data_IF_843382401991
#
_entry.id   IF_843382401991
#
_cell.length_a   1.000
_cell.length_b   1.000
_cell.length_c   1.000
_cell.angle_alpha   90.00
_cell.angle_beta   90.00
_cell.angle_gamma   90.00
#
_symmetry.space_group_name_H-M   'P 1'
#
loop_
_entity.id
_entity.type
_entity.pdbx_description
1 polymer ?
#
# COMPACT_ATOMS: atom_id res chain seq x y z
N UNK A 1 -4.21 0.36 27.14
CA UNK A 1 -4.32 1.18 26.03
C UNK A 1 -5.97 1.24 26.51
N UNK A 2 -6.48 2.39 26.10
CA UNK A 2 -8.25 2.88 26.27
C UNK A 2 -8.41 2.94 24.55
N UNK A 3 -9.53 1.93 24.46
CA UNK A 3 -9.54 1.34 23.06
C UNK A 3 -10.65 2.71 22.39
N UNK A 4 -10.43 3.12 21.01
CA UNK A 4 -11.41 4.60 20.36
C UNK A 4 -13.01 3.82 21.11
N UNK A 5 -13.66 3.19 20.85
CA UNK A 5 -14.62 2.35 21.18
C UNK A 5 -14.90 3.05 22.90
N UNK A 6 -13.79 2.91 23.95
CA UNK A 6 -13.93 3.31 25.10
C UNK A 6 -14.30 4.97 25.31
N UNK A 7 -13.29 5.78 24.35
CA UNK A 7 -13.49 6.65 24.26
C UNK A 7 -14.59 7.33 24.07
N UNK A 8 -15.35 6.45 22.77
CA UNK A 8 -16.43 7.27 21.82
C UNK A 8 -17.32 7.10 22.96
N UNK A 9 -17.57 5.56 23.98
CA UNK A 9 -19.18 5.55 25.15
C UNK A 9 -18.92 6.76 26.12
N UNK A 10 -17.37 7.30 26.61
CA UNK A 10 -17.44 8.59 27.24
C UNK A 10 -17.67 9.96 27.03
N UNK A 11 -17.95 9.84 25.61
CA UNK A 11 -17.60 11.14 25.38
C UNK A 11 -18.96 11.26 24.84
N UNK A 12 -19.72 10.28 24.85
CA UNK A 12 -21.12 10.44 24.47
C UNK A 12 -22.01 9.80 25.91
N UNK A 13 -21.62 9.82 26.89
CA UNK A 13 -22.10 9.76 28.18
C UNK A 13 -21.71 11.48 28.66
N UNK A 14 -20.82 11.18 28.54
CA UNK A 14 -20.82 13.51 28.58
C UNK A 14 -21.60 14.40 28.30
N UNK A 15 -21.76 14.23 26.82
CA UNK A 15 -22.36 14.55 26.02
C UNK A 15 -24.37 14.94 26.75
N UNK A 16 -24.57 13.98 27.42
CA UNK A 16 -26.07 13.81 28.00
C UNK A 16 -26.02 14.94 29.33
N UNK A 17 -24.67 14.99 30.16
CA UNK A 17 -24.87 15.73 30.83
C UNK A 17 -25.32 17.05 30.53
N UNK A 18 -25.53 17.72 31.95
CA UNK A 18 -26.46 18.78 31.74
C UNK A 18 -24.99 20.21 31.68
N UNK A 19 -23.97 19.80 32.16
CA UNK A 19 -22.81 20.25 32.84
C UNK A 19 -21.98 19.74 32.19
N UNK A 20 -21.29 19.46 31.23
CA UNK A 20 -20.53 18.44 31.10
C UNK A 20 -18.96 18.51 31.65
N UNK A 21 -18.50 18.10 32.24
CA UNK A 21 -17.24 18.06 33.01
C UNK A 21 -16.42 17.42 32.84
N UNK A 22 -15.24 18.05 32.00
CA UNK A 22 -13.94 16.68 32.01
C UNK A 22 -12.13 17.48 32.47
N UNK A 23 -11.56 16.32 33.51
CA UNK A 23 -10.43 17.07 34.09
C UNK A 23 -10.42 18.64 34.90
N UNK A 24 -11.81 18.44 35.67
CA UNK A 24 -12.21 19.95 35.96
C UNK A 24 -12.21 21.43 35.03
N UNK A 25 -12.71 21.20 34.29
CA UNK A 25 -12.47 22.44 32.97
C UNK A 25 -14.28 21.77 32.12
N UNK A 26 -15.48 22.91 32.18
CA UNK A 26 -16.57 22.57 31.63
C UNK A 26 -16.58 22.73 30.05
N UNK A 27 -17.40 22.04 29.19
CA UNK A 27 -17.33 22.10 28.15
C UNK A 27 -18.50 21.86 27.63
N UNK A 28 -19.00 22.90 26.62
CA UNK A 28 -20.33 22.88 25.92
C UNK A 28 -20.90 21.73 25.23
N UNK A 29 -22.17 21.31 24.55
CA UNK A 29 -22.50 20.23 24.39
C UNK A 29 -21.86 20.31 22.71
N UNK A 30 -21.63 21.16 22.36
CA UNK A 30 -21.56 21.51 20.96
C UNK A 30 -20.01 20.95 21.06
N UNK A 31 -19.06 21.08 21.67
CA UNK A 31 -17.30 20.89 22.18
C UNK A 31 -17.52 19.34 22.19
N UNK A 32 -18.30 18.66 23.02
CA UNK A 32 -18.66 17.47 22.97
C UNK A 32 -19.18 16.74 21.95
N UNK A 33 -19.90 17.05 21.08
CA UNK A 33 -20.36 16.54 19.80
C UNK A 33 -18.92 16.64 18.50
N UNK A 34 -17.93 17.83 18.87
CA UNK A 34 -16.77 18.27 17.90
C UNK A 34 -16.10 16.93 18.19
N UNK A 35 -15.65 16.52 19.70
CA UNK A 35 -14.95 15.74 20.10
C UNK A 35 -15.30 13.92 19.81
N UNK A 36 -16.79 13.99 19.52
CA UNK A 36 -17.08 12.39 19.41
C UNK A 36 -17.25 12.36 17.69
N UNK A 37 -17.09 13.51 17.11
CA UNK A 37 -16.85 13.51 15.42
C UNK A 37 -15.22 13.19 15.35
N UNK A 38 -14.58 14.13 15.88
CA UNK A 38 -12.88 13.70 15.75
C UNK A 38 -12.55 12.33 16.52
N UNK A 39 -12.75 11.72 17.19
CA UNK A 39 -12.57 10.09 17.64
C UNK A 39 -13.51 9.09 16.27
N UNK A 40 -14.33 9.53 15.82
CA UNK A 40 -14.92 8.50 14.59
C UNK A 40 -13.62 8.52 13.37
N UNK A 41 -13.67 9.99 13.19
CA UNK A 41 -12.93 10.15 11.81
C UNK A 41 -11.52 9.63 11.87
N UNK A 42 -10.98 9.62 13.17
CA UNK A 42 -9.88 8.96 13.45
C UNK A 42 -9.80 7.52 13.85
N UNK A 43 -11.40 7.07 13.99
CA UNK A 43 -11.01 5.54 14.12
C UNK A 43 -11.40 5.02 12.72
N UNK A 44 -11.88 5.91 11.86
CA UNK A 44 -11.83 5.56 10.69
C UNK A 44 -10.86 5.54 9.42
N UNK A 45 -9.78 6.73 10.05
CA UNK A 45 -8.67 6.42 9.49
C UNK A 45 -7.73 5.60 10.04
N UNK A 46 -7.56 5.27 11.01
CA UNK A 46 -6.88 4.09 11.81
C UNK A 46 -7.64 2.53 11.08
N UNK A 47 -8.83 2.59 10.83
CA UNK A 47 -9.30 1.53 10.31
C UNK A 47 -8.69 1.33 8.42
N UNK A 48 -9.00 2.39 8.37
CA UNK A 48 -8.40 2.74 6.87
C UNK A 48 -6.67 2.43 6.66
N UNK A 49 -5.73 2.82 7.55
CA UNK A 49 -4.47 2.48 7.87
C UNK A 49 -4.11 1.25 8.10
N UNK A 50 -5.16 0.52 8.97
CA UNK A 50 -4.93 -1.01 8.91
C UNK A 50 -5.09 -2.13 7.79
N UNK A 51 -6.43 -1.50 7.01
CA UNK A 51 -6.36 -2.23 5.81
C UNK A 51 -5.33 -2.60 5.12
N UNK A 52 -4.62 -3.36 4.73
CA UNK A 52 -3.24 -4.00 3.67
C UNK A 52 -3.95 -3.31 2.22
N UNK A 53 -2.74 -2.65 1.33
CA UNK A 53 -3.80 -2.13 0.11
C UNK A 53 -3.99 -3.57 -0.49
N UNK A 54 -4.80 -3.67 -1.22
CA UNK A 54 -5.41 -4.52 -2.41
C UNK A 54 -4.29 -4.50 -3.75
N UNK A 55 -3.81 -5.58 -3.75
CA UNK A 55 -2.88 -5.65 -5.16
C UNK A 55 -2.91 -6.94 -5.79
N UNK A 56 -3.17 -7.22 -7.24
CA UNK A 56 -2.65 -8.68 -7.77
C UNK A 56 -1.11 -9.13 -7.11
N UNK A 57 -0.96 -10.32 -7.20
CA UNK A 57 0.42 -11.24 -6.85
C UNK A 57 1.53 -9.79 -7.30
N UNK A 58 1.43 -9.94 -8.88
CA UNK A 58 2.32 -9.53 -9.92
C UNK A 58 2.85 -8.09 -9.23
N UNK A 59 1.80 -7.11 -9.29
CA UNK A 59 2.10 -5.92 -8.55
C UNK A 59 2.56 -5.85 -7.29
N UNK A 60 2.53 -6.70 -6.10
CA UNK A 60 2.66 -6.76 -4.99
C UNK A 60 4.40 -7.37 -4.99
N UNK A 61 4.31 -8.59 -6.03
CA UNK A 61 5.53 -8.48 -5.96
C UNK A 61 6.85 -7.25 -6.79
N UNK A 62 6.40 -6.61 -7.41
CA UNK A 62 7.10 -5.76 -8.77
C UNK A 62 7.54 -4.64 -7.40
N UNK A 63 6.41 -4.33 -6.88
CA UNK A 63 7.02 -3.53 -5.21
C UNK A 63 7.48 -3.69 -4.38
N UNK A 64 7.69 -4.93 -4.14
CA UNK A 64 8.91 -5.65 -3.24
C UNK A 64 10.46 -6.16 -3.89
N UNK A 65 10.47 -5.83 -5.27
CA UNK A 65 11.14 -6.36 -5.79
C UNK A 65 12.06 -4.65 -5.96
N UNK A 66 11.24 -3.78 -6.95
CA UNK A 66 11.58 -2.46 -7.15
C UNK A 66 12.21 -1.92 -5.30
N UNK A 67 11.75 -1.97 -4.10
CA UNK A 67 12.27 -1.57 -3.11
C UNK A 67 13.55 -2.28 -2.30
N UNK A 68 13.83 -3.31 -2.96
CA UNK A 68 15.01 -3.99 -2.51
C UNK A 68 16.44 -3.83 -3.26
N UNK A 69 15.88 -3.90 -4.72
CA UNK A 69 16.79 -3.73 -5.91
C UNK A 69 16.49 -2.97 -7.07
N UNK A 70 16.35 -1.54 -6.56
CA UNK A 70 16.24 -0.63 -7.83
C UNK A 70 16.99 -0.09 -8.53
N UNK A 71 18.43 -0.12 -7.42
CA UNK A 71 19.81 0.56 -8.22
C UNK A 71 20.69 -1.22 -8.07
N UNK A 72 20.57 -2.08 -8.74
CA UNK A 72 21.50 -3.08 -8.79
C UNK A 72 21.11 -3.59 -9.97
N UNK A 73 21.65 -3.84 -10.86
CA UNK A 73 21.67 -4.41 -12.60
C UNK A 73 21.13 -5.51 -13.00
N UNK A 74 21.81 -6.51 -12.03
CA UNK A 74 20.99 -7.92 -11.69
C UNK A 74 20.56 -8.41 -10.46
N UNK A 75 19.41 -8.93 -10.38
CA UNK A 75 19.14 -9.62 -9.18
C UNK A 75 19.67 -10.18 -9.05
N UNK A 76 19.94 -10.91 -7.09
CA UNK A 76 20.85 -11.59 -6.71
C UNK A 76 19.98 -12.99 -6.98
N UNK A 77 21.26 -14.56 -7.07
CA UNK A 77 20.91 -15.47 -7.45
C UNK A 77 20.51 -16.18 -6.65
N UNK A 78 20.60 -15.96 -5.55
CA UNK A 78 19.78 -16.50 -3.80
C UNK A 78 18.48 -15.69 -4.07
N UNK A 79 17.87 -14.84 -4.83
CA UNK A 79 16.47 -14.15 -4.67
C UNK A 79 15.34 -14.97 -5.17
N UNK A 80 15.15 -15.35 -3.81
CA UNK A 80 13.64 -16.65 -4.67
C UNK A 80 12.24 -15.38 -4.72
N UNK A 81 10.99 -16.15 -5.68
CA UNK A 81 9.32 -15.78 -5.20
C UNK A 81 9.06 -15.96 -4.04
N UNK A 82 9.61 -16.90 -3.28
CA UNK A 82 9.02 -16.84 -2.06
C UNK A 82 9.52 -15.94 -0.59
N UNK A 83 10.42 -15.66 -1.34
CA UNK A 83 10.75 -14.87 -0.06
C UNK A 83 10.41 -13.01 -0.59
N UNK A 84 9.90 -13.27 -1.63
CA UNK A 84 8.88 -12.20 -2.39
C UNK A 84 7.84 -12.10 -1.44
N UNK A 85 7.64 -12.98 -1.96
CA UNK A 85 6.14 -13.34 -0.94
C UNK A 85 5.68 -13.32 0.23
N UNK A 86 6.65 -14.04 0.88
CA UNK A 86 6.41 -13.28 2.57
C UNK A 86 6.42 -11.74 2.90
N UNK A 87 7.68 -11.38 2.36
CA UNK A 87 7.39 -9.54 2.11
C UNK A 87 5.88 -8.83 1.96
N UNK A 88 5.63 -9.32 0.71
CA UNK A 88 4.10 -8.94 0.02
C UNK A 88 3.06 -9.13 0.84
N UNK A 89 2.89 -10.48 1.67
CA UNK A 89 2.24 -10.82 2.10
C UNK A 89 1.83 -10.06 3.29
N UNK A 90 2.90 -9.61 3.82
CA UNK A 90 3.04 -9.08 5.39
C UNK A 90 2.33 -7.90 5.06
N UNK A 91 2.82 -6.86 3.34
CA UNK A 91 2.15 -5.54 3.17
C UNK A 91 1.09 -5.60 2.61
N UNK A 92 0.62 -6.63 1.65
CA UNK A 92 -0.34 -6.38 0.75
C UNK A 92 -1.83 -7.84 0.55
N UNK A 93 -2.90 -7.21 0.69
CA UNK A 93 -3.78 -8.10 0.01
C UNK A 93 -4.67 -8.87 -0.97
N UNK A 94 -4.16 -10.22 -1.30
CA UNK A 94 -4.03 -9.98 -2.73
C UNK A 94 -5.28 -10.67 -3.67
N UNK A 95 -5.52 -9.93 -4.76
CA UNK A 95 -7.11 -10.02 -5.28
C UNK A 95 -7.64 -11.07 -5.78
N UNK A 96 -6.34 -11.70 -5.94
CA UNK A 96 -6.59 -13.01 -6.75
C UNK A 96 -6.06 -14.32 -6.37
N UNK A 97 -7.07 -15.29 -6.41
CA UNK A 97 -6.05 -16.99 -5.84
C UNK A 97 -5.80 -17.85 -7.48
N UNK A 98 -5.93 -17.24 -8.53
CA UNK A 98 -5.22 -17.38 -9.81
C UNK A 98 -4.04 -17.27 -9.79
N UNK A 99 -2.91 -17.90 -9.84
CA UNK A 99 -1.53 -18.24 -9.75
C UNK A 99 -1.03 -18.40 -11.29
N UNK A 100 -1.31 -17.54 -12.15
CA UNK A 100 -0.15 -17.47 -12.94
C UNK A 100 1.52 -17.30 -12.25
N UNK A 101 1.74 -19.27 -12.32
CA UNK A 101 3.63 -19.20 -11.85
C UNK A 101 4.30 -18.58 -12.56
N UNK A 102 4.82 -17.36 -11.51
CA UNK A 102 6.22 -17.06 -12.42
C UNK A 102 7.12 -17.87 -11.99
N UNK A 103 8.26 -17.97 -12.69
CA UNK A 103 9.29 -18.51 -11.50
C UNK A 103 10.36 -18.11 -11.38
N UNK A 104 10.66 -16.75 -12.01
CA UNK A 104 11.80 -16.17 -11.71
C UNK A 104 11.48 -14.81 -11.13
N UNK A 105 12.00 -14.09 -10.28
CA UNK A 105 12.31 -11.97 -10.01
C UNK A 105 12.32 -11.53 -11.62
N UNK A 106 13.02 -11.78 -12.59
CA UNK A 106 12.96 -11.38 -14.12
C UNK A 106 11.46 -11.87 -14.76
N UNK A 107 10.98 -12.72 -14.47
CA UNK A 107 9.86 -12.97 -14.84
C UNK A 107 8.60 -11.83 -14.65
N UNK A 108 8.88 -11.42 -12.78
CA UNK A 108 7.74 -10.96 -12.61
C UNK A 108 8.22 -9.23 -13.35
N UNK A 109 9.39 -8.87 -12.68
CA UNK A 109 9.58 -7.42 -12.71
C UNK A 109 11.40 -7.54 -13.42
N UNK A 110 11.63 -7.40 -14.69
CA UNK A 110 12.64 -7.50 -15.35
C UNK A 110 13.48 -6.49 -15.46
N UNK A 111 14.94 -5.87 -15.04
CA UNK A 111 15.90 -4.84 -14.91
C UNK A 111 16.13 -4.25 -16.02
N UNK A 112 15.66 -4.86 -16.95
CA UNK A 112 15.55 -4.39 -18.74
C UNK A 112 14.66 -4.96 -19.65
N UNK A 113 13.20 -3.85 -19.30
CA UNK A 113 11.70 -4.52 -19.61
C UNK A 113 11.79 -4.69 -21.25
N UNK A 114 12.48 -3.57 -21.80
CA UNK A 114 12.50 -3.40 -23.13
C UNK A 114 12.96 -4.48 -24.07
N UNK A 115 13.89 -5.28 -23.65
CA UNK A 115 14.95 -6.33 -23.82
C UNK A 115 13.80 -7.86 -23.66
N UNK A 116 13.89 -7.58 -22.48
CA UNK A 116 12.57 -9.15 -22.22
C UNK A 116 11.68 -9.14 -23.07
N UNK A 117 11.02 -8.20 -23.50
CA UNK A 117 9.67 -8.03 -23.98
C UNK A 117 9.57 -8.22 -25.63
N UNK A 118 10.94 -7.83 -26.04
CA UNK A 118 11.08 -7.25 -27.53
C UNK A 118 10.33 -8.25 -28.48
N UNK A 119 10.37 -9.43 -28.40
CA UNK A 119 9.31 -10.71 -29.41
C UNK A 119 8.05 -10.93 -28.69
N UNK A 120 7.32 -10.01 -27.05
CA UNK A 120 6.25 -10.36 -26.65
C UNK A 120 5.58 -9.35 -26.25
N UNK A 121 5.33 -8.63 -27.48
CA UNK A 121 3.87 -7.84 -27.37
C UNK A 121 2.79 -7.60 -26.42
N UNK A 122 2.52 -8.47 -26.49
CA UNK A 122 0.93 -9.09 -24.99
C UNK A 122 1.72 -9.46 -23.97
N UNK A 123 2.82 -9.78 -23.61
CA UNK A 123 3.74 -9.53 -22.21
C UNK A 123 3.91 -8.48 -21.76
N UNK A 124 4.35 -7.26 -22.68
CA UNK A 124 4.65 -6.27 -22.59
C UNK A 124 3.69 -5.31 -22.10
N UNK A 125 2.52 -5.19 -22.89
CA UNK A 125 1.05 -4.42 -22.63
C UNK A 125 0.57 -4.65 -21.23
N UNK A 126 0.91 -5.75 -20.64
CA UNK A 126 0.08 -6.75 -19.63
C UNK A 126 1.20 -6.07 -18.61
N UNK A 127 2.33 -5.90 -18.65
CA UNK A 127 3.55 -4.81 -17.82
C UNK A 127 3.64 -4.07 -17.65
N UNK A 128 3.08 -2.79 -18.45
CA UNK A 128 2.56 -1.30 -19.00
C UNK A 128 1.60 -1.24 -18.00
N UNK A 129 0.46 -2.10 -18.02
CA UNK A 129 -0.91 -1.90 -17.45
C UNK A 129 -0.35 -2.45 -15.87
N UNK A 130 0.27 -2.75 -15.44
CA UNK A 130 1.24 -3.10 -14.02
C UNK A 130 1.85 -1.88 -13.42
N UNK A 131 2.78 -1.52 -13.91
CA UNK A 131 3.44 -0.51 -14.11
C UNK A 131 2.71 1.01 -13.44
N UNK A 132 1.87 1.23 -14.78
CA UNK A 132 0.90 2.23 -14.53
C UNK A 132 0.04 2.30 -13.25
N UNK A 133 -0.66 1.34 -12.98
CA UNK A 133 -0.91 1.13 -11.30
C UNK A 133 -0.46 1.73 -10.64
N UNK A 134 0.88 1.05 -10.39
CA UNK A 134 1.85 1.11 -9.28
C UNK A 134 2.68 2.52 -9.05
N UNK A 135 2.61 3.30 -9.93
CA UNK A 135 2.51 4.54 -10.74
C UNK A 135 1.63 5.76 -10.04
N UNK A 136 0.57 5.24 -10.73
CA UNK A 136 -0.89 6.22 -10.32
C UNK A 136 -0.91 6.30 -8.65
N UNK A 137 -0.93 5.00 -8.22
CA UNK A 137 -0.89 4.84 -6.42
C UNK A 137 -0.02 4.99 -5.68
N UNK A 138 1.02 5.33 -6.11
CA UNK A 138 2.86 5.10 -5.36
C UNK A 138 2.69 5.64 -3.90
N UNK A 139 2.30 6.20 -3.91
CA UNK A 139 1.62 6.90 -1.87
C UNK A 139 0.95 5.58 -1.05
N UNK A 140 0.41 5.25 -2.04
CA UNK A 140 -0.56 3.96 -1.32
C UNK A 140 0.52 2.74 -1.24
N UNK A 141 1.00 2.29 -2.17
CA UNK A 141 1.81 0.80 -2.45
C UNK A 141 3.55 0.99 -1.77
N UNK A 142 4.02 2.05 -1.95
CA UNK A 142 5.90 2.31 -2.26
C UNK A 142 6.02 3.04 -0.50
N UNK A 143 7.28 2.67 0.31
CA UNK A 143 7.88 3.38 1.78
C UNK A 143 9.20 3.38 1.39
N UNK A 144 9.54 3.55 0.16
CA UNK A 144 10.65 3.77 -0.26
C UNK A 144 10.68 5.02 -1.83
N UNK A 145 11.16 6.36 -1.40
CA UNK A 145 11.19 7.09 -2.35
C UNK A 145 12.00 7.14 -3.99
N UNK A 146 13.15 6.23 -3.22
CA UNK A 146 13.80 6.13 -4.81
C UNK A 146 13.32 5.27 -5.47
N UNK A 147 12.71 3.80 -5.10
CA UNK A 147 12.11 3.29 -5.74
C UNK A 147 10.79 3.27 -6.56
N UNK A 148 10.09 4.38 -5.90
CA UNK A 148 8.85 5.11 -6.69
C UNK A 148 9.65 5.54 -7.82
N UNK A 149 10.94 6.72 -7.81
CA UNK A 149 11.23 7.34 -8.64
C UNK A 149 11.95 6.27 -9.79
N UNK A 150 12.58 5.34 -9.45
CA UNK A 150 13.21 4.49 -10.17
C UNK A 150 12.20 4.02 -11.24
N UNK A 151 10.87 3.24 -10.57
CA UNK A 151 9.76 2.62 -11.01
C UNK A 151 8.82 3.41 -12.55
N UNK A 152 8.90 4.86 -11.92
CA UNK A 152 8.59 5.72 -13.14
C UNK A 152 9.56 5.95 -14.52
N UNK A 153 10.75 5.89 -14.42
CA UNK A 153 11.72 5.93 -15.14
C UNK A 153 11.62 5.04 -16.14
N UNK A 154 11.20 3.21 -15.37
CA UNK A 154 11.04 2.60 -16.02
C UNK A 154 9.59 2.45 -16.82
N UNK A 155 8.74 3.15 -15.97
CA UNK A 155 7.16 3.02 -16.93
C UNK A 155 7.17 3.77 -18.29
N UNK A 156 8.41 5.20 -17.80
CA UNK A 156 8.33 5.89 -19.08
C UNK A 156 9.16 5.16 -20.40
N UNK A 157 10.25 4.24 -19.93
CA UNK A 157 10.77 3.97 -20.64
C UNK A 157 10.93 2.61 -21.53
N UNK A 158 10.08 1.77 -20.81
CA UNK A 158 9.29 0.84 -21.82
C UNK A 158 8.04 1.37 -22.70
N UNK A 159 7.32 2.66 -22.20
CA UNK A 159 6.43 3.43 -23.38
C UNK A 159 6.87 3.90 -24.47
N UNK A 160 8.49 3.54 -24.43
CA UNK A 160 9.01 4.65 -26.02
C UNK A 160 9.68 3.11 -26.65
N UNK A 161 10.20 2.54 -26.03
CA UNK A 161 9.99 1.09 -26.80
C UNK A 161 9.09 0.49 -26.33
#
# INVERSE_FOLDING_TARGET
MIGSDALLRHLQKLGKEEEPLLGGRQYTHSQVKLAERIVLDLQHDLERATRRPKLSRRRAFIVILEELYYDIPEYPRELTLESVHRRASLRFEYMNRNVKVFRTPTEVHPNDPCTYYEDNAHGKARYRVALEHLVDGFDRYFQEPNAEASLRVIYRDIRLC
#
